data_IF_503830869694
#
_entry.id   IF_503830869694
#
_cell.length_a   1.000
_cell.length_b   1.000
_cell.length_c   1.000
_cell.angle_alpha   90.00
_cell.angle_beta   90.00
_cell.angle_gamma   90.00
#
_symmetry.space_group_name_H-M   'P 1'
#
loop_
_entity.id
_entity.type
_entity.pdbx_description
1 polymer ?
#
# COMPACT_ATOMS: atom_id res chain seq x y z
N UNK A 1 -6.44 1.67 -27.70
CA UNK A 1 -5.57 3.11 -26.76
C UNK A 1 -6.30 3.51 -26.30
N UNK A 2 -6.67 3.38 -24.68
CA UNK A 2 -7.06 4.30 -23.95
C UNK A 2 -5.92 5.24 -23.00
N UNK A 3 -6.45 6.24 -23.56
CA UNK A 3 -5.78 7.47 -22.55
C UNK A 3 -6.71 8.23 -21.80
N UNK A 4 -7.10 7.52 -20.68
CA UNK A 4 -7.99 8.49 -19.54
C UNK A 4 -7.09 9.39 -18.60
N UNK A 5 -6.74 10.40 -18.59
CA UNK A 5 -5.32 10.92 -17.97
C UNK A 5 -6.07 10.97 -16.53
N UNK A 6 -7.16 10.16 -15.73
CA UNK A 6 -7.10 9.32 -14.66
C UNK A 6 -6.17 8.32 -14.22
N UNK A 7 -5.39 7.84 -15.25
CA UNK A 7 -4.36 6.57 -14.70
C UNK A 7 -3.20 7.43 -14.30
N UNK A 8 -2.67 8.39 -15.04
CA UNK A 8 -1.65 9.34 -14.54
C UNK A 8 -1.53 9.66 -13.06
N UNK A 9 -2.63 9.91 -12.95
CA UNK A 9 -3.04 10.91 -11.33
C UNK A 9 -2.51 9.58 -10.08
N UNK A 10 -3.08 8.25 -10.53
CA UNK A 10 -2.99 7.54 -9.23
C UNK A 10 -1.66 7.16 -8.92
N UNK A 11 -0.59 6.88 -9.53
CA UNK A 11 0.79 6.70 -9.82
C UNK A 11 1.86 7.87 -8.91
N UNK A 12 0.79 9.15 -9.39
CA UNK A 12 1.43 10.47 -8.80
C UNK A 12 1.67 10.13 -7.22
N UNK A 13 2.53 10.71 -6.89
CA UNK A 13 3.42 10.83 -5.19
C UNK A 13 3.83 9.26 -4.66
N UNK A 14 3.58 8.25 -6.06
CA UNK A 14 4.04 6.87 -5.15
C UNK A 14 5.85 6.85 -4.97
N UNK A 15 6.07 6.14 -4.38
CA UNK A 15 7.73 6.77 -3.65
C UNK A 15 7.78 8.14 -2.52
N UNK A 16 7.18 8.90 -2.88
CA UNK A 16 6.71 10.12 -2.27
C UNK A 16 6.00 9.91 -0.38
N UNK A 17 4.50 10.69 -1.18
CA UNK A 17 3.39 10.79 -0.24
C UNK A 17 2.71 9.01 0.31
N UNK A 18 2.73 8.05 -0.59
CA UNK A 18 2.18 7.27 -0.94
C UNK A 18 3.71 6.10 -0.86
N UNK A 19 3.25 4.84 -0.22
CA UNK A 19 4.09 3.42 -0.71
C UNK A 19 2.78 2.80 -1.40
N UNK A 20 3.55 2.29 -3.01
CA UNK A 20 3.05 1.76 -3.61
C UNK A 20 3.61 0.38 -4.49
N UNK A 21 2.20 -0.81 -4.08
CA UNK A 21 3.15 -1.80 -4.75
C UNK A 21 1.77 -2.34 -5.56
N UNK A 22 2.38 -3.22 -6.39
CA UNK A 22 1.34 -3.38 -7.94
C UNK A 22 1.84 -4.41 -8.61
N UNK A 23 0.56 -5.37 -9.10
CA UNK A 23 0.08 -6.69 -9.72
C UNK A 23 0.45 -5.91 -11.35
N UNK A 24 1.01 -6.59 -12.47
CA UNK A 24 2.29 -7.59 -12.60
C UNK A 24 3.66 -6.47 -11.90
N UNK A 25 4.41 -7.41 -11.87
CA UNK A 25 5.79 -7.14 -11.27
C UNK A 25 6.59 -5.77 -12.40
N UNK A 26 6.85 -4.62 -11.17
CA UNK A 26 7.21 -3.35 -12.03
C UNK A 26 6.19 -2.31 -13.05
N UNK A 27 4.98 -2.82 -12.76
CA UNK A 27 3.52 -2.39 -13.13
C UNK A 27 4.01 -0.62 -12.73
N UNK A 28 4.18 -0.61 -11.01
CA UNK A 28 4.29 0.95 -10.26
C UNK A 28 5.11 1.78 -11.26
N UNK A 29 6.01 1.51 -11.68
CA UNK A 29 7.19 2.10 -12.58
C UNK A 29 6.87 2.25 -13.96
N UNK A 30 6.10 1.77 -14.27
CA UNK A 30 5.33 1.88 -15.43
C UNK A 30 4.17 2.50 -15.66
N UNK A 31 3.51 3.05 -14.98
CA UNK A 31 2.06 3.31 -14.38
C UNK A 31 0.97 2.44 -15.04
N UNK A 32 1.23 1.09 -15.30
CA UNK A 32 0.27 0.36 -15.91
C UNK A 32 -0.16 -1.17 -14.50
N UNK A 33 -0.30 -0.81 -13.64
CA UNK A 33 -0.61 -2.04 -13.25
C UNK A 33 -2.56 -2.29 -13.29
N UNK A 34 -2.89 -3.93 -12.98
CA UNK A 34 -3.33 -4.45 -13.24
C UNK A 34 -4.42 -4.05 -11.67
N UNK A 35 -3.48 -4.34 -10.99
CA UNK A 35 -3.63 -4.22 -9.79
C UNK A 35 -2.65 -3.23 -8.98
N UNK A 36 -3.34 -2.12 -8.17
CA UNK A 36 -2.22 -1.30 -7.36
C UNK A 36 -2.85 -0.88 -5.97
N UNK A 37 -1.66 -1.14 -5.23
CA UNK A 37 -2.11 -0.54 -3.66
C UNK A 37 -1.35 0.46 -3.28
N UNK A 38 -1.76 1.44 -2.54
CA UNK A 38 -1.62 2.69 -2.37
C UNK A 38 -1.71 2.57 -0.62
N UNK A 39 -0.74 2.72 -0.24
CA UNK A 39 -0.92 3.29 1.49
C UNK A 39 -0.35 4.57 1.75
N UNK A 40 -0.71 4.91 2.85
CA UNK A 40 -0.13 6.25 3.39
C UNK A 40 -0.90 6.80 4.67
N UNK A 41 -0.17 7.39 5.77
CA UNK A 41 -0.67 7.98 6.24
C UNK A 41 -1.90 8.90 6.09
N UNK A 42 -3.22 9.32 7.20
CA UNK A 42 -3.81 9.80 6.58
C UNK A 42 -3.60 11.55 6.58
N UNK A 43 -3.94 12.55 5.78
CA UNK A 43 -3.96 13.86 5.11
C UNK A 43 -3.70 14.15 6.31
N UNK A 44 -2.53 15.20 6.18
CA UNK A 44 -2.34 16.43 7.25
C UNK A 44 -2.10 15.78 8.55
N UNK A 45 -1.99 14.47 8.84
CA UNK A 45 -1.82 13.57 10.10
C UNK A 45 -0.16 13.47 10.28
N UNK A 46 0.26 12.93 9.05
CA UNK A 46 1.74 12.37 9.09
C UNK A 46 1.33 10.52 10.06
N UNK A 47 2.17 9.98 10.06
CA UNK A 47 2.11 8.91 10.57
C UNK A 47 2.05 8.95 12.55
N UNK A 48 1.45 10.29 13.30
CA UNK A 48 1.10 10.66 13.96
C UNK A 48 -0.67 10.33 14.29
N UNK A 49 -1.64 10.05 13.28
CA UNK A 49 -2.71 9.32 13.37
C UNK A 49 -3.13 7.92 14.33
N UNK A 50 -1.76 7.15 14.66
CA UNK A 50 -2.32 5.93 14.96
C UNK A 50 -3.08 4.83 13.88
N UNK A 51 -3.10 5.48 12.95
CA UNK A 51 -3.62 4.63 11.73
C UNK A 51 -2.70 4.93 9.97
N UNK A 52 -3.13 4.29 9.29
CA UNK A 52 -2.65 4.08 7.51
C UNK A 52 -4.14 4.34 6.93
N UNK A 53 -3.95 5.18 5.67
CA UNK A 53 -5.10 5.03 4.57
C UNK A 53 -4.56 3.78 3.58
N UNK A 54 -5.14 3.14 3.04
CA UNK A 54 -4.99 2.04 1.97
C UNK A 54 -6.17 2.30 0.86
N UNK A 55 -5.79 1.90 -0.57
CA UNK A 55 -6.19 2.22 -1.66
C UNK A 55 -6.14 1.31 -2.45
N UNK A 56 -7.34 0.07 -2.76
CA UNK A 56 -6.81 -1.03 -3.56
C UNK A 56 -7.16 -0.70 -4.69
N UNK A 57 -6.54 -0.75 -6.35
CA UNK A 57 -7.95 -0.38 -7.20
C UNK A 57 -7.28 -1.58 -8.08
N UNK A 58 -8.55 -2.12 -9.16
CA UNK A 58 -8.22 -3.29 -9.90
C UNK A 58 -8.60 -2.52 -11.01
N UNK A 59 -7.67 -2.42 -11.95
CA UNK A 59 -8.02 -1.66 -13.46
C UNK A 59 -8.42 -3.30 -14.44
N UNK A 60 -9.49 -3.70 -14.20
CA UNK A 60 -9.58 -4.54 -15.28
C UNK A 60 -11.51 -4.32 -15.95
N UNK A 61 -11.60 -4.23 -16.66
CA UNK A 61 -13.23 -4.76 -16.84
C UNK A 61 -13.48 -5.81 -16.40
N UNK A 62 -14.13 -5.82 -14.74
CA UNK A 62 -14.43 -7.21 -14.26
C UNK A 62 -15.90 -7.42 -14.58
N UNK A 63 -15.64 -8.46 -15.32
CA UNK A 63 -17.01 -9.32 -15.51
C UNK A 63 -17.87 -9.66 -14.22
N UNK A 64 -18.99 -8.13 -14.37
CA UNK A 64 -20.01 -9.29 -13.39
C UNK A 64 -21.26 -10.11 -13.71
N UNK A 65 -20.72 -11.08 -15.11
CA UNK A 65 -21.76 -12.33 -14.94
C UNK A 65 -21.15 -13.26 -14.19
N UNK A 66 -19.85 -13.17 -13.08
CA UNK A 66 -19.56 -14.26 -12.33
C UNK A 66 -19.48 -12.77 -10.83
N UNK A 67 -18.99 -13.34 -9.59
CA UNK A 67 -18.75 -12.79 -8.91
C UNK A 67 -17.35 -12.90 -8.63
N UNK A 68 -16.44 -11.72 -8.60
CA UNK A 68 -15.09 -11.77 -8.40
C UNK A 68 -14.18 -10.84 -7.16
N UNK A 69 -12.89 -10.66 -7.29
CA UNK A 69 -12.30 -10.32 -5.87
C UNK A 69 -11.08 -9.97 -6.46
N UNK A 70 -10.87 -8.64 -5.65
CA UNK A 70 -8.90 -8.15 -5.51
C UNK A 70 -8.98 -8.58 -4.33
N UNK A 71 -7.64 -9.17 -3.47
CA UNK A 71 -7.25 -8.38 -2.25
C UNK A 71 -5.84 -8.75 -2.35
N UNK A 72 -5.50 -7.84 -0.75
CA UNK A 72 -3.89 -7.56 -0.53
C UNK A 72 -4.29 -8.61 0.76
N UNK A 73 -2.79 -9.08 0.83
CA UNK A 73 -2.52 -9.85 2.25
C UNK A 73 -1.59 -9.40 3.16
N UNK A 74 -1.25 -8.76 3.93
CA UNK A 74 0.11 -8.76 5.24
C UNK A 74 0.61 -10.14 5.48
N UNK A 75 2.19 -10.29 5.15
CA UNK A 75 2.73 -11.52 5.26
C UNK A 75 3.61 -11.42 6.14
N UNK A 76 3.56 -12.41 6.74
CA UNK A 76 4.94 -12.41 7.51
C UNK A 76 6.34 -13.32 7.04
N UNK A 77 6.14 -13.88 5.57
CA UNK A 77 7.14 -14.89 5.00
C UNK A 77 5.99 -14.37 3.39
N UNK A 78 6.89 -15.15 2.12
CA UNK A 78 6.49 -14.99 0.97
C UNK A 78 5.23 -16.36 0.46
N UNK A 79 5.09 -16.27 1.42
CA UNK A 79 3.55 -17.83 1.24
C UNK A 79 2.31 -17.64 1.73
N UNK A 80 1.51 -17.32 0.98
CA UNK A 80 0.16 -17.42 1.56
C UNK A 80 -0.28 -18.56 2.50
N UNK A 81 -1.17 -17.91 3.73
CA UNK A 81 -0.53 -18.74 5.04
C UNK A 81 -0.85 -17.91 6.21
N UNK A 82 -0.70 -17.53 6.99
CA UNK A 82 -0.89 -16.73 7.92
C UNK A 82 -0.91 -15.51 8.02
N UNK A 83 -1.85 -14.86 7.01
CA UNK A 83 -1.96 -13.70 6.75
C UNK A 83 -2.79 -13.08 6.94
N UNK A 84 -2.66 -11.63 7.06
CA UNK A 84 -3.57 -10.52 7.43
C UNK A 84 -4.25 -10.10 6.28
N UNK A 85 -5.71 -10.94 5.73
CA UNK A 85 -6.25 -10.07 4.16
C UNK A 85 -7.11 -9.49 4.17
N UNK A 86 -7.75 -7.87 3.36
CA UNK A 86 -8.10 -7.52 2.92
C UNK A 86 -9.05 -7.68 1.56
N UNK A 87 -10.06 -8.14 1.42
CA UNK A 87 -10.57 -8.68 -0.19
C UNK A 87 -11.33 -7.36 -0.48
N UNK A 88 -11.54 -7.37 -2.04
CA UNK A 88 -12.84 -6.49 -2.20
C UNK A 88 -13.62 -7.02 -3.61
N UNK A 89 -14.80 -6.97 -3.10
CA UNK A 89 -15.24 -8.01 -3.94
C UNK A 89 -16.51 -7.49 -4.63
N UNK A 90 -16.19 -7.39 -6.36
CA UNK A 90 -17.67 -7.37 -6.87
C UNK A 90 -18.39 -8.47 -7.54
N UNK A 91 -19.67 -8.38 -6.50
CA UNK A 91 -21.09 -9.22 -6.38
C UNK A 91 -20.89 -9.54 -8.83
N UNK A 92 -21.77 -10.44 -8.48
CA UNK A 92 -22.59 -10.73 -10.07
C UNK A 92 -23.74 -9.37 -9.71
N UNK A 93 -24.17 -9.03 -9.14
CA UNK A 93 -25.05 -7.72 -9.18
C UNK A 93 -24.82 -6.53 -9.42
N UNK A 94 -23.10 -6.76 -9.30
CA UNK A 94 -22.15 -4.93 -9.53
C UNK A 94 -22.18 -4.63 -7.85
N UNK A 95 -22.58 -4.68 -7.11
CA UNK A 95 -22.31 -4.32 -5.64
C UNK A 95 -20.89 -4.54 -5.29
N UNK A 96 -20.40 -3.71 -5.08
CA UNK A 96 -18.79 -3.88 -4.21
C UNK A 96 -18.81 -3.82 -2.53
N UNK A 97 -18.62 -4.54 -2.08
CA UNK A 97 -18.39 -4.96 -0.80
C UNK A 97 -16.51 -5.07 -0.53
N UNK A 98 -16.38 -4.44 0.66
CA UNK A 98 -14.98 -5.34 1.57
C UNK A 98 -15.01 -6.04 2.68
N UNK A 99 -14.48 -7.19 2.74
CA UNK A 99 -14.03 -8.09 3.49
C UNK A 99 -12.75 -8.14 4.18
N UNK A 100 -12.52 -8.03 5.51
CA UNK A 100 -11.36 -8.52 6.10
C UNK A 100 -11.49 -10.23 7.03
N UNK A 101 -10.34 -10.50 6.52
CA UNK A 101 -10.12 -11.92 7.04
C UNK A 101 -8.82 -12.67 7.76
N UNK A 102 -8.89 -13.04 8.48
CA UNK A 102 -7.39 -14.19 8.40
C UNK A 102 -7.71 -15.45 7.18
N UNK A 103 -6.54 -15.33 7.02
CA UNK A 103 -5.59 -16.47 5.87
C UNK A 103 -5.38 -17.63 7.00
N UNK A 104 -5.16 -19.00 6.84
CA UNK A 104 -4.47 -20.14 7.35
C UNK A 104 -3.74 -21.19 6.89
N UNK A 105 -3.00 -21.77 6.79
CA UNK A 105 -2.22 -22.79 5.96
C UNK A 105 -1.58 -23.43 5.07
N UNK A 106 -0.27 -23.43 5.50
CA UNK A 106 0.86 -23.42 4.37
C UNK A 106 0.56 -24.76 3.39
N UNK A 107 -0.69 -25.53 2.97
CA UNK A 107 -0.84 -26.78 2.13
C UNK A 107 -1.57 -27.05 1.46
N UNK A 108 -2.02 -27.64 0.36
CA UNK A 108 -2.74 -27.35 -0.94
C UNK A 108 -4.16 -27.56 -0.37
N UNK A 109 -4.51 -28.11 0.80
CA UNK A 109 -5.86 -28.51 0.62
C UNK A 109 -6.73 -28.04 2.19
N UNK A 110 -5.98 -26.67 2.67
CA UNK A 110 -7.11 -26.44 3.79
C UNK A 110 -6.87 -24.81 3.50
N UNK A 111 -7.06 -23.90 2.72
CA UNK A 111 -7.14 -22.57 2.43
C UNK A 111 -8.68 -22.19 2.55
N UNK A 112 -9.05 -21.61 3.73
CA UNK A 112 -9.86 -20.86 4.59
C UNK A 112 -9.52 -19.19 4.73
N UNK A 113 -10.24 -18.83 3.81
CA UNK A 113 -10.55 -17.70 5.19
C UNK A 113 -11.82 -18.01 5.68
N UNK A 114 -11.09 -17.39 7.10
CA UNK A 114 -12.32 -16.90 8.34
C UNK A 114 -12.52 -15.62 8.67
N UNK A 115 -13.32 -15.55 7.85
CA UNK A 115 -14.25 -13.82 7.60
C UNK A 115 -14.20 -13.95 9.64
N UNK A 116 -13.32 -12.94 10.03
CA UNK A 116 -13.06 -12.21 11.16
C UNK A 116 -13.22 -11.07 10.72
N UNK A 117 -13.70 -10.20 12.16
CA UNK A 117 -13.55 -8.74 12.25
C UNK A 117 -12.27 -8.47 12.82
N UNK A 118 -12.01 -7.65 11.90
CA UNK A 118 -10.33 -7.29 12.34
C UNK A 118 -10.74 -5.77 12.92
N UNK A 119 -10.56 -5.77 14.33
CA UNK A 119 -10.42 -4.37 15.10
C UNK A 119 -9.46 -3.36 14.26
N UNK A 120 -9.88 -2.06 14.33
CA UNK A 120 -9.15 -1.09 13.85
C UNK A 120 -9.04 -1.13 12.34
N UNK A 121 -10.29 -1.48 11.46
CA UNK A 121 -10.88 -0.91 10.29
C UNK A 121 -11.79 0.00 10.62
N UNK A 122 -12.00 1.03 9.79
CA UNK A 122 -12.96 2.19 9.60
C UNK A 122 -12.81 2.93 8.36
N UNK A 123 -13.69 3.76 7.79
CA UNK A 123 -13.89 4.63 6.52
C UNK A 123 -13.85 3.11 5.62
N UNK A 124 -14.60 2.14 5.67
CA UNK A 124 -14.36 1.86 4.31
C UNK A 124 -14.82 2.30 3.48
N UNK A 125 -14.98 2.04 2.25
CA UNK A 125 -15.80 2.76 0.92
C UNK A 125 -15.05 2.06 0.06
N UNK A 126 -16.11 1.73 -1.44
CA UNK A 126 -16.12 0.67 -2.43
C UNK A 126 -16.94 1.50 -3.40
N UNK A 127 -15.86 0.91 -4.68
CA UNK A 127 -16.82 1.80 -5.77
C UNK A 127 -16.83 0.74 -7.32
N UNK A 128 -17.59 0.76 -7.96
CA UNK A 128 -17.20 0.12 -9.00
C UNK A 128 -17.97 0.62 -10.40
N UNK A 129 -17.14 1.64 -11.12
CA UNK A 129 -17.07 2.58 -11.85
C UNK A 129 -16.15 2.22 -12.72
N UNK A 130 -16.61 2.81 -14.68
CA UNK A 130 -15.67 2.60 -15.49
C UNK A 130 -14.65 1.63 -15.84
N UNK A 131 -15.32 0.27 -15.28
CA UNK A 131 -14.44 -0.96 -15.02
C UNK A 131 -13.24 -1.05 -14.13
N UNK A 132 -13.12 -0.27 -13.07
CA UNK A 132 -12.29 -0.22 -12.12
C UNK A 132 -13.08 -0.57 -11.03
N UNK A 133 -12.92 -1.33 -10.21
CA UNK A 133 -12.55 -2.14 -8.42
C UNK A 133 -11.87 -1.51 -8.06
N UNK A 134 -12.62 0.23 -7.03
CA UNK A 134 -11.90 0.74 -5.76
C UNK A 134 -12.33 0.09 -4.21
N UNK A 135 -11.24 0.00 -3.73
CA UNK A 135 -11.44 0.00 -2.22
C UNK A 135 -10.86 0.95 -1.42
N UNK A 136 -11.17 1.78 -0.63
CA UNK A 136 -10.13 2.37 0.41
C UNK A 136 -10.87 2.60 1.61
N UNK A 137 -9.84 1.82 2.95
CA UNK A 137 -10.28 2.11 4.39
C UNK A 137 -8.88 2.60 5.20
N UNK A 138 -9.33 2.70 6.13
CA UNK A 138 -8.38 3.06 7.75
C UNK A 138 -8.02 2.10 8.09
N UNK A 139 -7.01 1.96 8.46
CA UNK A 139 -6.40 0.85 9.14
C UNK A 139 -5.61 1.29 10.63
N UNK A 140 -6.01 0.99 12.14
CA UNK A 140 -4.80 0.99 12.64
C UNK A 140 -3.45 0.57 12.48
N UNK A 141 -2.70 1.29 12.68
CA UNK A 141 -1.38 0.92 12.75
C UNK A 141 -0.90 -0.24 13.39
N UNK A 142 -1.87 -0.48 14.96
CA UNK A 142 -1.63 -1.82 15.25
C UNK A 142 -2.84 -2.64 14.97
N UNK A 143 -3.50 -3.39 14.32
CA UNK A 143 -4.44 -4.12 14.00
C UNK A 143 -4.24 -6.05 15.17
N UNK A 144 -5.21 -6.72 15.31
CA UNK A 144 -5.55 -7.15 16.36
C UNK A 144 -6.64 -8.16 15.52
N UNK A 145 -6.14 -9.44 15.11
CA UNK A 145 -6.90 -10.56 14.48
C UNK A 145 -6.70 -12.10 15.37
N UNK A 146 -7.79 -12.47 15.94
CA UNK A 146 -8.29 -13.36 16.71
C UNK A 146 -6.66 -13.18 17.55
N UNK A 147 -5.64 -14.21 17.52
CA UNK A 147 -4.31 -14.42 18.50
C UNK A 147 -3.15 -13.84 17.70
N UNK A 148 -3.31 -12.74 17.08
CA UNK A 148 -2.21 -12.92 16.08
C UNK A 148 -2.26 -11.01 15.88
N UNK A 149 -0.78 -10.26 15.95
CA UNK A 149 -1.02 -8.65 16.05
C UNK A 149 -0.44 -8.21 14.76
N UNK A 150 -1.21 -7.72 14.00
CA UNK A 150 -0.15 -6.71 12.80
C UNK A 150 0.03 -5.29 13.05
N UNK A 151 1.51 -4.92 13.73
CA UNK A 151 1.87 -3.79 13.70
C UNK A 151 2.67 -3.19 12.18
N UNK A 152 2.00 -2.29 11.72
CA UNK A 152 2.76 -1.45 10.42
C UNK A 152 3.89 -0.70 10.91
N UNK A 153 3.81 -0.51 12.37
CA UNK A 153 5.16 0.27 12.96
C UNK A 153 6.22 -0.69 13.22
N UNK A 154 6.25 -1.63 13.85
CA UNK A 154 7.52 -2.07 14.30
C UNK A 154 8.06 -3.59 13.40
N UNK A 155 6.37 -4.11 12.75
CA UNK A 155 7.03 -5.34 11.37
C UNK A 155 7.57 -4.78 10.45
N UNK A 156 7.61 -5.60 9.71
CA UNK A 156 7.71 -6.02 8.02
C UNK A 156 6.78 -6.84 7.59
N UNK A 157 6.24 -6.85 6.47
CA UNK A 157 5.74 -7.50 5.68
C UNK A 157 5.80 -7.61 4.48
N UNK A 158 5.56 -8.75 3.67
CA UNK A 158 5.23 -9.24 2.56
C UNK A 158 4.68 -8.79 2.26
N UNK A 159 3.70 -8.33 1.00
CA UNK A 159 2.83 -7.32 0.42
C UNK A 159 2.35 -8.26 -0.66
N UNK A 160 1.14 -8.82 -0.47
CA UNK A 160 0.79 -9.99 -1.61
C UNK A 160 -0.23 -9.59 -2.24
N UNK A 161 -0.83 -9.70 -3.06
CA UNK A 161 -2.13 -9.21 -4.20
C UNK A 161 -2.44 -10.17 -5.19
N UNK A 162 -3.85 -10.52 -4.93
CA UNK A 162 -4.48 -11.36 -5.74
C UNK A 162 -5.65 -10.61 -6.61
N UNK A 163 -6.25 -11.73 -6.83
CA UNK A 163 -7.34 -11.45 -7.90
C UNK A 163 -7.55 -13.12 -8.36
N UNK A 164 -9.52 -13.27 -7.97
CA UNK A 164 -9.72 -14.67 -8.08
C UNK A 164 -11.75 -14.25 -8.49
N UNK A 165 -12.03 -15.59 -8.84
CA UNK A 165 -13.32 -15.60 -8.98
C UNK A 165 -14.13 -15.83 -7.66
N UNK A 166 -15.31 -15.66 -7.68
CA UNK A 166 -15.97 -16.64 -6.71
C UNK A 166 -17.32 -16.92 -6.97
N UNK A 167 -17.55 -18.10 -6.12
CA UNK A 167 -18.78 -19.13 -6.98
C UNK A 167 -20.07 -18.23 -6.80
N UNK A 168 -21.29 -19.33 -7.41
CA UNK A 168 -22.96 -18.56 -6.89
C UNK A 168 -23.16 -18.50 -5.35
N UNK A 169 -22.72 -19.56 -4.46
CA UNK A 169 -22.74 -19.30 -3.47
C UNK A 169 -22.60 -18.54 -2.37
N UNK A 170 -21.52 -17.35 -3.22
CA UNK A 170 -20.74 -16.08 -2.58
C UNK A 170 -19.34 -16.54 -1.94
N UNK A 171 -18.83 -17.56 -1.97
CA UNK A 171 -17.81 -18.32 -1.61
C UNK A 171 -16.19 -18.04 -2.31
N UNK A 172 -15.18 -17.54 -1.75
CA UNK A 172 -13.69 -16.97 -2.82
C UNK A 172 -13.39 -18.04 -3.40
N UNK A 173 -12.92 -18.39 -4.20
CA UNK A 173 -12.42 -19.36 -5.09
C UNK A 173 -11.03 -19.12 -4.94
N UNK A 174 -10.01 -20.07 -5.27
CA UNK A 174 -8.48 -19.70 -5.83
C UNK A 174 -8.20 -18.90 -6.70
N UNK A 175 -7.13 -17.99 -6.08
CA UNK A 175 -6.77 -17.06 -7.04
C UNK A 175 -6.55 -17.62 -8.57
N UNK A 176 -6.67 -16.29 -9.21
CA UNK A 176 -5.77 -17.14 -10.45
C UNK A 176 -4.77 -16.20 -10.90
N UNK A 177 -4.64 -15.07 -10.53
CA UNK A 177 -3.26 -14.24 -10.46
C UNK A 177 -2.96 -13.26 -9.18
N UNK A 178 -1.62 -13.75 -8.90
CA UNK A 178 -1.14 -13.34 -7.53
C UNK A 178 0.12 -12.72 -8.12
N UNK A 179 1.03 -12.03 -6.89
CA UNK A 179 2.32 -11.35 -6.87
C UNK A 179 2.12 -11.13 -5.84
N UNK A 180 3.65 -11.15 -4.81
CA UNK A 180 4.54 -11.23 -3.72
C UNK A 180 5.26 -10.08 -3.65
N UNK A 181 5.31 -9.34 -3.18
CA UNK A 181 6.95 -8.71 -3.38
C UNK A 181 8.29 -9.47 -2.72
N UNK A 182 8.96 -8.82 -3.41
CA UNK A 182 10.29 -9.33 -3.40
C UNK A 182 10.84 -9.13 -2.20
N UNK A 183 10.46 -8.56 -1.51
CA UNK A 183 10.85 -8.39 0.21
C UNK A 183 9.79 -7.80 0.91
N UNK A 184 10.10 -7.84 2.84
CA UNK A 184 9.36 -7.01 3.51
C UNK A 184 9.81 -6.17 3.67
N UNK A 185 8.04 -5.19 4.15
CA UNK A 185 8.30 -3.54 3.96
C UNK A 185 7.76 -3.11 5.29
N UNK A 186 8.25 -1.99 5.59
CA UNK A 186 7.58 -1.21 7.29
C UNK A 186 6.82 -0.23 6.23
N UNK A 187 4.99 -1.17 6.12
CA UNK A 187 3.95 0.01 5.57
C UNK A 187 3.68 1.41 6.36
N UNK A 188 4.45 1.64 8.26
CA UNK A 188 3.96 3.26 8.08
C UNK A 188 5.60 4.04 8.26
N UNK A 189 6.42 3.29 6.83
CA UNK A 189 8.00 3.97 7.36
C UNK A 189 7.55 4.76 5.66
N UNK A 190 7.60 6.23 5.67
CA UNK A 190 7.78 6.80 4.46
C UNK A 190 9.57 6.92 4.29
N UNK A 191 9.92 6.03 3.25
CA UNK A 191 11.51 6.26 3.43
C UNK A 191 12.01 7.61 2.95
N UNK A 192 12.10 8.81 4.15
CA UNK A 192 12.94 10.09 3.76
C UNK A 192 14.85 10.50 3.38
N UNK A 193 14.95 8.53 3.62
CA UNK A 193 16.45 8.24 3.12
C UNK A 193 17.02 8.66 2.46
N UNK A 194 16.18 8.38 1.15
CA UNK A 194 16.23 8.76 -0.61
C UNK A 194 16.10 10.28 -0.44
N UNK A 195 15.69 11.13 0.49
CA UNK A 195 15.84 12.43 -0.12
C UNK A 195 17.03 13.40 0.75
N UNK A 196 18.25 12.56 1.48
CA UNK A 196 19.26 13.03 1.72
C UNK A 196 20.32 12.87 0.68
N UNK A 197 20.31 11.87 0.12
CA UNK A 197 21.92 11.79 -0.55
C UNK A 197 21.90 12.12 -2.41
N UNK A 198 20.79 13.19 -2.58
CA UNK A 198 20.72 14.24 -3.99
C UNK A 198 21.36 15.77 -3.72
N UNK A 199 21.65 16.21 -2.02
CA UNK A 199 21.68 17.34 -1.64
C UNK A 199 23.12 17.05 -0.90
N UNK A 200 24.10 16.62 -1.63
CA UNK A 200 25.51 17.05 -0.99
C UNK A 200 26.87 16.97 -2.18
N UNK A 201 26.57 17.34 -3.31
CA UNK A 201 28.28 17.55 -3.97
C UNK A 201 28.00 19.23 -4.96
N UNK A 202 28.37 20.22 -3.87
CA UNK A 202 28.69 21.55 -3.94
C UNK A 202 29.57 22.09 -3.05
N UNK A 203 30.57 21.89 -3.78
CA UNK A 203 32.00 22.66 -2.52
C UNK A 203 31.85 23.83 -1.53
N UNK A 204 32.30 23.69 -0.74
CA UNK A 204 33.57 24.41 -0.15
C UNK A 204 34.34 25.19 -0.53
N UNK A 205 34.88 26.71 -0.70
CA UNK A 205 35.20 27.50 -0.79
C UNK A 205 35.55 28.38 0.20
N UNK A 206 36.37 28.71 1.38
CA UNK A 206 36.26 29.35 2.11
C UNK A 206 37.40 30.73 1.55
N UNK A 207 36.82 31.21 2.51
CA UNK A 207 37.11 33.01 2.04
C UNK A 207 36.77 34.05 2.77
N UNK A 208 36.53 33.88 4.38
CA UNK A 208 36.38 35.10 5.46
C UNK A 208 38.26 36.08 5.43
N UNK A 209 38.42 36.70 4.93
CA UNK A 209 39.38 37.99 5.79
C UNK A 209 38.51 39.03 6.83
N UNK A 210 38.96 38.95 7.52
CA UNK A 210 38.58 39.59 8.90
C UNK A 210 40.03 40.51 9.34
N UNK A 211 40.10 41.49 8.97
CA UNK A 211 41.20 42.51 9.50
C UNK A 211 40.78 43.38 10.93
N UNK A 212 40.96 43.18 11.98
CA UNK A 212 40.38 44.25 13.05
C UNK A 212 41.57 43.64 13.78
N UNK A 213 42.21 45.63 14.12
CA UNK A 213 42.79 46.25 15.25
C UNK A 213 44.56 45.52 15.58
N UNK A 214 45.19 46.85 15.08
CA UNK A 214 45.53 47.61 16.45
C UNK A 214 46.58 48.55 16.12
N UNK A 215 46.48 49.67 17.25
CA UNK A 215 47.35 50.75 17.47
C UNK A 215 48.51 51.69 17.35
N UNK A 216 48.61 52.67 17.24
CA UNK A 216 49.56 53.50 17.43
C UNK A 216 50.28 54.65 16.81
N UNK A 217 50.25 56.15 17.48
CA UNK A 217 51.27 56.81 17.40
C UNK A 217 51.02 58.02 15.90
N UNK A 218 50.64 59.26 16.95
CA UNK A 218 51.31 60.84 16.76
C UNK A 218 52.51 61.34 16.02
N UNK A 219 51.82 62.10 15.04
CA UNK A 219 52.56 63.81 15.53
C UNK A 219 52.45 64.29 14.53
N UNK A 220 51.87 65.88 14.72
CA UNK A 220 51.92 67.25 14.29
C UNK A 220 50.31 67.14 12.86
#
# INVERSE_FOLDING_TARGET
MFSDGSSDHVYRECGQAYQCYGMPSKCTQRSNCTVLLRVRPPSGTGWSASVASFELNWYRNADTSTGQYVAVGLSTDDMMGDDSVTECILGSDGIAIERQGLTFGQKPKTFGVRTVHMDGISDVKTRHSNGVLTCSWTRALQTRVNNMTFDLVKNQYYVMLATGPMDNDGELKHHKHDWVSNRAYNLSSTDRSRRSSRMTSGGQTSGATNIGGSIGRTTL
#
